data_IF_728385476162
#
_entry.id   IF_728385476162
#
_cell.length_a   1.000
_cell.length_b   1.000
_cell.length_c   1.000
_cell.angle_alpha   90.00
_cell.angle_beta   90.00
_cell.angle_gamma   90.00
#
_symmetry.space_group_name_H-M   'P 1'
#
loop_
_entity.id
_entity.type
_entity.pdbx_description
1 polymer ?
#
# COMPACT_ATOMS: atom_id res chain seq x y z
N UNK A 1 14.80 8.07 -21.60
CA UNK A 1 13.55 8.42 -20.65
C UNK A 1 12.50 7.90 -20.02
N UNK A 2 12.98 6.43 -19.69
CA UNK A 2 11.45 5.18 -19.70
C UNK A 2 10.19 6.20 -18.45
N UNK A 3 9.68 6.47 -18.91
CA UNK A 3 8.32 7.35 -18.67
C UNK A 3 7.63 6.41 -17.51
N UNK A 4 7.61 4.77 -17.79
CA UNK A 4 7.30 3.95 -17.25
C UNK A 4 8.24 2.48 -16.03
N UNK A 5 7.96 3.05 -15.28
CA UNK A 5 8.51 1.72 -14.06
C UNK A 5 7.58 0.39 -14.14
N UNK A 6 7.70 -0.26 -15.29
CA UNK A 6 7.04 -1.38 -15.18
C UNK A 6 7.02 -2.22 -14.24
N UNK A 7 8.34 -2.24 -13.58
CA UNK A 7 8.26 -3.25 -12.36
C UNK A 7 7.59 -2.86 -11.69
N UNK A 8 7.00 -1.76 -10.91
CA UNK A 8 5.76 -0.97 -9.97
C UNK A 8 4.35 -1.90 -10.42
N UNK A 9 4.28 -1.94 -11.65
CA UNK A 9 2.82 -2.44 -12.11
C UNK A 9 2.24 -3.46 -11.32
N UNK A 10 3.05 -4.95 -11.48
CA UNK A 10 2.71 -6.41 -10.76
C UNK A 10 2.27 -6.38 -9.40
N UNK A 11 3.27 -5.10 -8.22
CA UNK A 11 2.83 -5.27 -7.45
C UNK A 11 1.50 -4.12 -6.77
N UNK A 12 1.59 -3.29 -7.82
CA UNK A 12 0.73 -2.44 -7.85
C UNK A 12 -1.20 -3.75 -7.92
N UNK A 13 -0.98 -4.03 -9.11
CA UNK A 13 -2.09 -5.02 -9.95
C UNK A 13 -2.84 -5.89 -8.40
N UNK A 14 -1.56 -6.96 -8.02
CA UNK A 14 -1.52 -7.58 -6.80
C UNK A 14 -2.20 -6.56 -5.07
N UNK A 15 -1.61 -5.40 -5.03
CA UNK A 15 -2.45 -4.82 -3.73
C UNK A 15 -3.67 -3.98 -3.84
N UNK A 16 -4.03 -3.95 -5.08
CA UNK A 16 -5.09 -3.65 -5.73
C UNK A 16 -6.63 -4.64 -6.01
N UNK A 17 -5.94 -5.80 -6.37
CA UNK A 17 -6.70 -6.77 -5.84
C UNK A 17 -7.04 -7.17 -4.80
N UNK A 18 -5.86 -7.38 -3.92
CA UNK A 18 -6.07 -7.79 -2.48
C UNK A 18 -7.37 -7.08 -1.74
N UNK A 19 -6.74 -5.60 -2.08
CA UNK A 19 -7.50 -4.41 -1.29
C UNK A 19 -9.05 -4.52 -1.83
N UNK A 20 -9.40 -4.53 -2.99
CA UNK A 20 -11.04 -5.05 -3.68
C UNK A 20 -11.68 -6.18 -3.04
N UNK A 21 -10.99 -7.33 -3.16
CA UNK A 21 -11.12 -8.38 -2.03
C UNK A 21 -11.68 -7.94 -1.01
N UNK A 22 -10.76 -7.57 -0.01
CA UNK A 22 -11.04 -7.38 1.29
C UNK A 22 -12.42 -6.26 2.00
N UNK A 23 -12.31 -5.22 0.83
CA UNK A 23 -13.32 -3.88 0.64
C UNK A 23 -14.94 -4.96 0.49
N UNK A 24 -14.83 -6.00 -0.78
CA UNK A 24 -16.35 -6.91 -0.77
C UNK A 24 -16.31 -7.37 0.61
N UNK A 25 -15.79 -7.65 0.97
CA UNK A 25 -15.69 -9.05 2.61
C UNK A 25 -16.09 -7.86 3.76
N UNK A 26 -15.69 -6.57 3.55
CA UNK A 26 -16.00 -5.91 4.99
C UNK A 26 -17.57 -5.73 5.03
N UNK A 27 -17.42 -4.87 3.37
CA UNK A 27 -19.39 -4.96 2.80
C UNK A 27 -19.98 -5.70 3.29
N UNK A 28 -19.83 -7.00 3.13
CA UNK A 28 -20.68 -7.92 3.25
C UNK A 28 -21.23 -8.59 4.90
N UNK A 29 -19.91 -8.17 6.20
CA UNK A 29 -20.26 -8.45 7.03
C UNK A 29 -20.10 -7.89 7.81
N UNK A 30 -20.27 -5.94 8.10
CA UNK A 30 -20.51 -5.20 9.07
C UNK A 30 -21.02 -3.88 7.93
N UNK A 31 -22.23 -3.55 7.92
CA UNK A 31 -22.29 -2.34 6.67
C UNK A 31 -21.67 -1.10 7.97
N UNK A 32 -21.48 0.31 7.32
CA UNK A 32 -20.59 1.03 7.44
C UNK A 32 -21.12 1.51 8.57
N UNK A 33 -20.38 1.24 9.98
CA UNK A 33 -21.00 2.38 10.79
C UNK A 33 -20.31 3.84 10.77
N UNK A 34 -21.35 4.84 10.67
CA UNK A 34 -20.81 5.89 10.42
C UNK A 34 -19.34 6.48 11.13
N UNK A 35 -19.14 6.19 11.74
CA UNK A 35 -18.21 6.61 13.23
C UNK A 35 -16.85 7.42 12.41
N UNK A 36 -16.62 7.24 11.01
CA UNK A 36 -15.33 7.78 10.51
C UNK A 36 -15.36 8.97 9.88
N UNK A 37 -15.00 9.67 9.73
CA UNK A 37 -15.55 11.45 9.33
C UNK A 37 -15.29 11.02 7.76
N UNK A 38 -15.69 11.58 6.53
CA UNK A 38 -16.13 11.31 5.24
C UNK A 38 -14.29 11.73 4.85
N UNK A 39 -14.32 12.86 5.72
CA UNK A 39 -13.15 13.62 4.42
C UNK A 39 -11.50 12.54 4.87
N UNK A 40 -11.59 11.88 6.58
CA UNK A 40 -10.24 11.25 6.36
C UNK A 40 -10.76 10.22 5.23
N UNK A 41 -11.38 9.14 5.16
CA UNK A 41 -12.30 8.51 4.09
C UNK A 41 -11.35 8.99 2.81
N UNK A 42 -11.72 9.68 2.32
CA UNK A 42 -11.29 10.51 0.97
C UNK A 42 -9.83 10.65 0.98
N UNK A 43 -9.20 11.46 1.87
CA UNK A 43 -7.98 11.51 2.23
C UNK A 43 -7.07 10.38 2.05
N UNK A 44 -7.56 8.67 2.64
CA UNK A 44 -6.76 7.80 2.36
C UNK A 44 -6.98 7.59 1.29
N UNK A 45 -8.03 7.52 0.31
CA UNK A 45 -8.60 7.40 -1.30
C UNK A 45 -7.27 8.46 -2.09
N UNK A 46 -7.22 9.13 -1.49
CA UNK A 46 -6.65 10.01 -2.48
C UNK A 46 -4.71 10.21 -2.55
N UNK A 47 -4.69 10.06 -0.98
CA UNK A 47 -3.02 9.01 -0.94
C UNK A 47 -2.61 7.76 -1.55
N UNK A 48 -3.97 7.01 -1.54
CA UNK A 48 -3.83 5.65 -1.86
C UNK A 48 -3.35 5.77 -3.64
N UNK A 49 -4.04 6.75 -4.26
CA UNK A 49 -4.08 6.79 -5.94
C UNK A 49 -3.11 7.33 -6.37
N UNK A 50 -2.60 8.57 -5.52
CA UNK A 50 -1.39 9.29 -5.54
C UNK A 50 -0.20 8.60 -5.88
N UNK A 51 -0.03 7.78 -4.69
CA UNK A 51 1.14 6.61 -4.08
C UNK A 51 0.92 5.69 -5.76
N UNK A 52 0.01 4.79 -6.12
CA UNK A 52 0.21 4.24 -7.22
C UNK A 52 -0.23 5.03 -8.46
N UNK A 53 -0.31 6.37 -8.89
CA UNK A 53 0.27 6.91 -9.95
C UNK A 53 1.34 7.21 -10.00
N UNK A 54 1.80 7.66 -8.70
CA UNK A 54 3.64 7.86 -8.94
C UNK A 54 4.40 6.89 -9.10
N UNK A 55 4.04 5.52 -8.58
CA UNK A 55 4.84 4.63 -8.77
C UNK A 55 4.50 3.76 -10.26
N UNK A 56 3.73 4.04 -10.58
CA UNK A 56 3.55 4.11 -12.25
C UNK A 56 4.23 4.72 -13.06
N UNK A 57 3.64 6.30 -12.94
CA UNK A 57 4.21 7.11 -13.58
C UNK A 57 5.36 7.76 -13.28
N UNK A 58 6.63 7.13 -12.57
CA UNK A 58 7.99 7.03 -12.33
C UNK A 58 8.37 8.18 -12.36
N UNK A 59 8.42 8.97 -11.62
CA UNK A 59 8.83 11.06 -11.46
C UNK A 59 10.48 10.71 -10.94
N UNK A 60 11.15 9.06 -10.96
CA UNK A 60 12.60 9.11 -10.66
C UNK A 60 13.32 10.20 -11.38
N UNK A 61 14.22 10.97 -10.49
CA UNK A 61 14.85 12.14 -11.16
C UNK A 61 16.19 11.38 -11.44
N UNK A 62 16.47 10.41 -11.95
CA UNK A 62 17.26 9.23 -12.56
C UNK A 62 16.79 8.07 -13.23
N UNK A 63 17.17 8.36 -14.63
CA UNK A 63 16.25 7.61 -15.84
C UNK A 63 16.23 6.61 -15.95
N UNK A 64 16.26 5.68 -14.84
CA UNK A 64 16.18 4.18 -14.58
C UNK A 64 15.48 3.75 -12.79
N UNK A 65 15.12 5.02 -12.18
CA UNK A 65 14.60 4.78 -10.69
C UNK A 65 15.80 4.07 -9.70
N UNK A 66 16.35 3.63 -9.87
CA UNK A 66 17.62 3.00 -8.86
C UNK A 66 19.11 2.60 -8.78
N UNK A 67 19.64 3.65 -8.03
CA UNK A 67 21.00 3.82 -8.49
C UNK A 67 21.95 2.44 -8.52
N UNK A 68 21.67 1.75 -8.11
CA UNK A 68 22.31 0.31 -8.47
C UNK A 68 21.69 -0.72 -8.72
N UNK A 69 21.96 -1.90 -9.75
CA UNK A 69 21.24 -3.40 -9.81
C UNK A 69 20.99 -4.27 -8.38
N UNK A 70 22.14 -3.73 -7.64
CA UNK A 70 21.76 -4.43 -6.17
C UNK A 70 20.64 -3.62 -5.32
N UNK A 71 20.34 -2.46 -5.45
CA UNK A 71 19.27 -1.95 -5.08
C UNK A 71 18.14 -2.36 -5.46
N UNK A 72 17.88 -2.71 -6.67
CA UNK A 72 17.05 -3.30 -7.70
C UNK A 72 17.08 -4.64 -7.06
N UNK A 73 17.25 -5.56 -6.78
CA UNK A 73 17.50 -6.69 -6.50
C UNK A 73 16.59 -6.81 -5.33
N UNK A 74 17.41 -6.22 -4.43
CA UNK A 74 17.11 -5.83 -2.83
C UNK A 74 15.69 -5.44 -3.13
N UNK A 75 15.31 -4.33 -3.61
CA UNK A 75 13.66 -4.02 -4.18
C UNK A 75 12.64 -5.11 -4.09
N UNK A 76 13.18 -5.84 -5.66
CA UNK A 76 12.40 -7.09 -5.82
C UNK A 76 11.81 -8.02 -4.66
N UNK A 77 13.26 -8.53 -4.35
CA UNK A 77 13.44 -9.75 -2.81
C UNK A 77 12.55 -8.95 -2.04
N UNK A 78 12.81 -7.90 -1.03
CA UNK A 78 11.72 -6.90 -0.09
C UNK A 78 10.39 -7.61 -0.51
N UNK A 79 9.75 -6.57 -1.87
CA UNK A 79 9.20 -6.78 -2.18
C UNK A 79 7.80 -8.13 -2.49
N UNK A 80 8.67 -9.17 -2.66
CA UNK A 80 8.09 -10.22 -3.02
C UNK A 80 7.93 -11.06 -1.45
N UNK A 81 8.65 -10.55 -0.82
CA UNK A 81 8.14 -11.38 0.78
C UNK A 81 7.12 -10.23 1.45
N UNK A 82 7.22 -8.75 1.44
CA UNK A 82 6.11 -8.29 2.00
C UNK A 82 5.10 -8.27 1.55
N UNK A 83 5.18 -8.55 0.35
CA UNK A 83 3.43 -8.92 -0.45
C UNK A 83 2.89 -10.29 0.09
N UNK A 84 4.07 -11.35 0.38
CA UNK A 84 3.24 -12.82 0.99
C UNK A 84 3.07 -12.72 2.52
N UNK A 85 3.76 -11.52 3.18
CA UNK A 85 3.23 -11.63 4.72
C UNK A 85 1.91 -10.50 4.41
N UNK A 86 1.62 -10.13 4.00
CA UNK A 86 0.22 -8.99 3.54
C UNK A 86 -0.45 -9.87 2.99
N UNK A 87 -0.25 -10.70 2.33
CA UNK A 87 -1.31 -11.88 1.88
C UNK A 87 -2.14 -13.10 2.70
N UNK A 88 -0.26 -13.17 3.77
CA UNK A 88 -0.60 -14.30 4.44
C UNK A 88 -1.76 -13.30 5.74
N UNK A 89 -1.21 -12.01 6.29
CA UNK A 89 -2.21 -11.42 7.16
C UNK A 89 -3.62 -11.38 6.96
N UNK A 90 -3.59 -11.24 5.99
CA UNK A 90 -5.28 -10.73 4.75
C UNK A 90 -6.13 -12.25 5.30
N UNK A 91 -5.04 -13.60 5.18
CA UNK A 91 -5.81 -14.62 4.94
C UNK A 91 -6.48 -14.96 6.56
N UNK A 92 -5.09 -14.87 7.18
CA UNK A 92 -5.02 -15.07 9.06
C UNK A 92 -6.30 -14.03 9.59
N UNK A 93 -6.25 -12.86 9.09
CA UNK A 93 -7.52 -11.68 8.94
C UNK A 93 -8.69 -12.35 9.07
N UNK A 94 -9.17 -13.04 8.06
CA UNK A 94 -10.45 -13.48 7.57
C UNK A 94 -10.79 -14.61 8.02
N UNK A 95 -9.63 -15.29 8.97
CA UNK A 95 -9.86 -16.84 9.41
C UNK A 95 -10.18 -16.35 10.99
N UNK A 96 -9.51 -15.12 11.54
CA UNK A 96 -9.52 -15.13 13.22
C UNK A 96 -10.12 -13.98 13.53
N UNK A 97 -10.15 -12.90 12.74
CA UNK A 97 -10.98 -11.38 13.03
C UNK A 97 -10.31 -10.87 13.94
N UNK A 98 -9.14 -10.99 14.11
CA UNK A 98 -8.04 -10.11 15.15
C UNK A 98 -8.05 -9.00 14.91
N UNK A 99 -8.02 -7.92 15.83
CA UNK A 99 -7.40 -6.58 15.43
C UNK A 99 -6.10 -6.42 15.06
N UNK A 100 -5.37 -7.41 15.85
CA UNK A 100 -4.01 -6.80 15.33
C UNK A 100 -3.54 -7.14 13.87
N UNK A 101 -4.98 -8.45 13.61
CA UNK A 101 -4.16 -9.18 12.20
C UNK A 101 -4.72 -7.85 10.84
N UNK A 102 -5.95 -6.83 11.55
CA UNK A 102 -6.79 -5.97 10.78
C UNK A 102 -5.41 -4.89 10.40
N UNK A 103 -4.69 -4.67 11.92
CA UNK A 103 -3.57 -3.28 11.69
C UNK A 103 -2.60 -4.01 10.59
N UNK A 104 -2.26 -5.09 10.77
CA UNK A 104 -0.57 -5.95 10.00
C UNK A 104 -1.49 -5.47 8.31
N UNK A 105 -2.55 -5.48 8.01
CA UNK A 105 -3.18 -5.36 6.78
C UNK A 105 -3.24 -4.17 6.36
N UNK A 106 -3.28 -2.98 7.02
CA UNK A 106 -2.80 -1.77 7.12
C UNK A 106 -1.59 -1.15 6.78
N UNK A 107 -0.44 -1.85 7.41
CA UNK A 107 0.72 -1.66 8.00
C UNK A 107 1.56 -2.08 7.05
N UNK A 108 1.50 -3.30 6.33
CA UNK A 108 2.07 -4.00 5.38
C UNK A 108 2.06 -3.15 3.58
N UNK A 109 1.17 -2.87 3.07
CA UNK A 109 1.01 -1.89 1.71
C UNK A 109 1.67 -0.69 2.24
N UNK A 110 1.54 0.24 3.63
CA UNK A 110 2.33 1.27 3.52
C UNK A 110 3.96 0.95 3.65
N UNK A 111 4.18 0.14 4.07
CA UNK A 111 6.09 -0.83 4.28
C UNK A 111 6.22 -0.45 2.59
N UNK A 112 5.51 -1.26 1.89
CA UNK A 112 5.74 -1.43 0.63
C UNK A 112 5.87 -0.40 0.21
N UNK A 113 5.01 0.68 0.15
CA UNK A 113 5.21 2.12 -0.58
C UNK A 113 6.22 2.82 -0.49
N UNK A 114 6.28 3.03 1.33
CA UNK A 114 7.83 3.90 1.61
C UNK A 114 8.86 3.60 1.01
N UNK A 115 9.22 2.02 1.28
CA UNK A 115 10.31 1.26 1.03
C UNK A 115 10.82 1.18 -1.03
N UNK A 116 9.56 1.19 -1.19
CA UNK A 116 9.75 1.51 -2.82
C UNK A 116 9.93 2.97 -3.25
N UNK A 117 9.35 3.98 -2.65
CA UNK A 117 10.02 5.77 -2.59
C UNK A 117 11.18 5.63 -2.08
N UNK A 118 11.79 5.07 -1.02
CA UNK A 118 13.15 5.30 -0.68
C UNK A 118 14.02 4.18 -1.80
N UNK A 119 13.59 3.52 -2.64
CA UNK A 119 14.63 2.97 -3.11
C UNK A 119 15.20 3.51 -4.64
N UNK A 120 13.50 3.87 -4.86
CA UNK A 120 13.13 4.77 -6.65
C UNK A 120 14.03 6.01 -6.36
N UNK A 121 13.93 6.61 -5.48
CA UNK A 121 14.29 7.96 -5.14
C UNK A 121 13.63 8.60 -5.62
N UNK A 122 12.13 8.70 -5.30
CA UNK A 122 11.05 9.33 -6.08
C UNK A 122 10.59 9.72 -4.47
N UNK A 123 11.22 11.23 -4.06
CA UNK A 123 10.74 12.07 -3.30
C UNK A 123 9.18 12.32 -2.94
N UNK A 124 8.37 12.33 -4.18
CA UNK A 124 6.74 12.77 -4.19
C UNK A 124 6.28 11.33 -3.79
N UNK A 125 6.65 10.28 -4.02
CA UNK A 125 6.39 8.81 -3.65
C UNK A 125 6.22 8.70 -2.29
N UNK A 126 7.29 8.62 -1.94
CA UNK A 126 7.73 8.25 -0.30
C UNK A 126 7.01 9.75 0.54
N UNK A 127 6.30 11.06 0.25
CA UNK A 127 6.12 11.91 1.16
C UNK A 127 4.02 11.47 0.93
N UNK A 128 3.63 11.00 -0.30
CA UNK A 128 2.34 10.63 -0.43
C UNK A 128 2.47 8.83 -0.07
N UNK A 129 3.54 7.76 0.13
CA UNK A 129 3.53 6.91 1.25
C UNK A 129 3.20 7.18 2.32
N UNK A 130 3.80 8.44 3.04
CA UNK A 130 3.79 8.37 4.57
C UNK A 130 2.27 8.93 5.02
N UNK A 131 1.79 9.76 3.86
CA UNK A 131 0.51 10.20 4.22
C UNK A 131 -0.57 9.12 4.35
N UNK A 132 -0.45 8.25 3.08
CA UNK A 132 -0.88 7.34 3.23
C UNK A 132 -1.46 6.14 3.94
N UNK A 133 -0.07 6.01 4.89
CA UNK A 133 0.41 5.35 6.03
C UNK A 133 -0.33 5.47 7.34
N UNK A 134 0.48 6.95 7.69
CA UNK A 134 -0.97 7.75 8.53
C UNK A 134 -2.39 7.64 8.53
N UNK A 135 -3.14 7.75 7.32
CA UNK A 135 -4.57 7.57 6.78
C UNK A 135 -5.07 5.83 7.28
N UNK A 136 -4.20 5.45 6.82
CA UNK A 136 -4.47 3.63 6.87
C UNK A 136 -4.61 3.27 8.14
N UNK A 137 -3.25 3.69 8.84
CA UNK A 137 -3.56 2.98 10.20
C UNK A 137 -4.27 3.88 11.15
N UNK A 138 -4.52 4.82 11.33
CA UNK A 138 -5.34 5.19 11.52
C UNK A 138 -6.84 4.89 11.41
N UNK A 139 -7.34 5.15 10.54
CA UNK A 139 -8.38 4.69 10.16
C UNK A 139 -8.67 3.44 10.42
N UNK A 140 -7.85 2.44 10.39
CA UNK A 140 -7.82 0.69 10.92
C UNK A 140 -8.00 0.65 12.14
N UNK A 141 -7.21 1.73 13.10
CA UNK A 141 -7.02 1.97 14.74
C UNK A 141 -8.62 2.37 15.20
N UNK A 142 -8.91 3.33 14.36
CA UNK A 142 -10.70 3.37 14.83
C UNK A 142 -11.94 2.05 14.53
N UNK A 143 -11.64 1.69 13.44
CA UNK A 143 -12.31 0.86 13.24
C UNK A 143 -12.85 -0.09 14.05
N UNK A 144 -13.75 -0.28 15.00
CA UNK A 144 -13.90 -1.23 15.49
C UNK A 144 -14.49 -2.56 14.78
N UNK A 145 -13.57 -3.89 15.13
CA UNK A 145 -13.65 -4.72 14.44
C UNK A 145 -14.75 -5.50 15.12
#
# INVERSE_FOLDING_TARGET
>A
MQFFNLYGVPVIVILFIVWMIFRNIDKKYKPPTDSVNRGLKGFEQIGGFAVIFLMVCGFGIQGDGFLSDAMKIFWIVSMVFLLLLHILSCIMFYRSRNHTLHMLTAIFPSVIFILTGLLEQDPPLLLFAIVFAIGKIYMTSKSEI
#
